data_IF_863680379508
#
_entry.id   IF_863680379508
#
_cell.length_a   1.000
_cell.length_b   1.000
_cell.length_c   1.000
_cell.angle_alpha   90.00
_cell.angle_beta   90.00
_cell.angle_gamma   90.00
#
_symmetry.space_group_name_H-M   'P 1'
#
loop_
_entity.id
_entity.type
_entity.pdbx_description
1 polymer ?
#
# COMPACT_ATOMS: atom_id res chain seq x y z
N UNK A 1 -13.64 45.27 -3.11
CA UNK A 1 -13.96 44.20 -4.07
C UNK A 1 -12.87 42.97 -3.98
N UNK A 2 -13.83 42.00 -3.85
CA UNK A 2 -13.33 40.22 -2.87
C UNK A 2 -13.63 39.95 -4.19
N UNK A 3 -11.91 39.46 -4.96
CA UNK A 3 -12.12 38.52 -6.14
C UNK A 3 -12.31 37.02 -4.94
N UNK A 4 -12.83 36.43 -4.42
CA UNK A 4 -12.70 35.18 -3.79
C UNK A 4 -13.47 33.71 -4.99
N UNK A 5 -12.30 34.38 -5.97
CA UNK A 5 -12.58 32.99 -7.19
C UNK A 5 -11.10 32.14 -7.13
N UNK A 6 -11.03 31.67 -5.27
CA UNK A 6 -10.48 29.96 -4.92
C UNK A 6 -11.43 28.88 -5.80
N UNK A 7 -11.65 28.04 -6.07
CA UNK A 7 -12.42 27.45 -6.73
C UNK A 7 -12.62 26.26 -5.64
N UNK A 8 -13.83 26.74 -5.27
CA UNK A 8 -13.89 26.33 -3.82
C UNK A 8 -13.89 24.10 -4.14
N UNK A 9 -13.02 23.43 -3.21
CA UNK A 9 -12.87 22.73 -3.53
C UNK A 9 -12.52 21.59 -4.42
N UNK A 10 -11.43 20.99 -4.84
CA UNK A 10 -10.89 20.23 -5.66
C UNK A 10 -11.45 19.07 -6.02
N UNK A 11 -12.33 18.85 -6.54
CA UNK A 11 -13.47 17.75 -6.67
C UNK A 11 -12.35 16.33 -6.58
N UNK A 12 -12.45 16.03 -6.05
CA UNK A 12 -11.70 14.50 -6.82
C UNK A 12 -12.71 13.24 -7.35
N UNK A 13 -13.04 13.97 -8.46
CA UNK A 13 -13.05 12.64 -9.59
C UNK A 13 -12.27 12.61 -10.13
N UNK A 14 -12.55 11.15 -11.26
CA UNK A 14 -11.52 10.50 -12.17
C UNK A 14 -10.75 11.13 -12.65
N UNK A 15 -11.36 12.56 -13.81
CA UNK A 15 -10.97 12.81 -14.70
C UNK A 15 -10.58 14.70 -14.32
N UNK A 16 -10.66 14.80 -12.93
CA UNK A 16 -10.29 15.77 -13.06
C UNK A 16 -9.03 16.14 -12.33
N UNK A 17 -7.86 14.92 -11.86
CA UNK A 17 -6.59 14.87 -11.49
C UNK A 17 -6.28 14.04 -12.28
N UNK A 18 -4.64 14.62 -12.70
CA UNK A 18 -3.99 14.16 -13.21
C UNK A 18 -3.75 12.51 -13.42
N UNK A 19 -3.23 11.98 -14.13
CA UNK A 19 -3.30 10.43 -14.60
C UNK A 19 -2.05 10.59 -15.26
N UNK A 20 -0.92 9.79 -15.62
CA UNK A 20 0.04 9.37 -16.27
C UNK A 20 -0.06 8.28 -17.26
N UNK A 21 0.06 8.76 -18.39
CA UNK A 21 -0.15 7.71 -19.73
C UNK A 21 0.09 6.51 -19.87
N UNK A 22 1.50 6.88 -19.18
CA UNK A 22 2.05 5.41 -18.31
C UNK A 22 1.24 4.42 -17.81
N UNK A 23 0.68 4.77 -16.77
CA UNK A 23 -0.55 3.84 -16.00
C UNK A 23 -1.57 3.68 -16.97
N UNK A 24 -2.21 4.61 -17.58
CA UNK A 24 -3.68 4.48 -18.17
C UNK A 24 -3.62 3.72 -19.66
N UNK A 25 -2.66 4.01 -20.38
CA UNK A 25 -2.43 3.83 -21.54
C UNK A 25 -1.91 2.75 -22.02
N UNK A 26 -0.72 2.71 -21.98
CA UNK A 26 0.49 2.13 -22.32
C UNK A 26 1.42 0.62 -21.47
N UNK A 27 1.22 0.68 -20.28
CA UNK A 27 1.33 -0.14 -19.41
C UNK A 27 0.72 -1.14 -19.49
N UNK A 28 1.26 -2.74 -19.21
CA UNK A 28 0.69 -4.10 -18.59
C UNK A 28 0.18 -3.84 -17.82
N UNK A 29 -0.80 -4.58 -17.32
CA UNK A 29 -1.44 -4.84 -16.26
C UNK A 29 -0.68 -5.08 -15.16
N UNK A 30 0.45 -6.58 -15.51
CA UNK A 30 1.11 -6.92 -14.23
C UNK A 30 2.28 -5.79 -14.11
N UNK A 31 2.59 -5.03 -15.11
CA UNK A 31 3.65 -3.82 -14.93
C UNK A 31 2.75 -2.88 -13.65
N UNK A 32 1.53 -2.08 -14.25
CA UNK A 32 0.85 -1.47 -13.04
C UNK A 32 0.42 -2.12 -11.68
N UNK A 33 0.32 -3.14 -11.75
CA UNK A 33 0.21 -3.98 -10.33
C UNK A 33 1.99 -4.06 -9.96
N UNK A 34 2.43 -4.15 -10.09
CA UNK A 34 4.26 -4.48 -9.93
C UNK A 34 4.72 -3.40 -9.02
N UNK A 35 4.17 -1.73 -9.80
CA UNK A 35 4.19 -0.71 -9.28
C UNK A 35 3.40 0.02 -8.32
N UNK A 36 2.56 -0.75 -8.12
CA UNK A 36 0.85 -0.61 -7.34
C UNK A 36 1.09 -0.40 -5.81
N UNK A 37 0.48 0.27 -5.44
CA UNK A 37 0.92 0.66 -3.49
C UNK A 37 0.23 -0.81 -2.87
N UNK A 38 -0.52 -0.86 -3.31
CA UNK A 38 -0.92 -3.03 -2.94
C UNK A 38 0.26 -3.37 -2.99
N UNK A 39 1.36 -3.72 -4.06
CA UNK A 39 2.03 -4.20 -4.11
C UNK A 39 3.28 -4.13 -3.36
N UNK A 40 3.40 -2.88 -3.35
CA UNK A 40 4.29 -1.90 -2.44
C UNK A 40 3.99 -2.60 -0.96
N UNK A 41 2.85 -2.28 -0.24
CA UNK A 41 2.84 -1.93 0.84
C UNK A 41 2.74 -3.17 1.47
N UNK A 42 2.57 -4.98 0.48
CA UNK A 42 2.31 -6.09 0.93
C UNK A 42 3.89 -6.58 0.59
N UNK A 43 4.67 -5.59 -0.11
CA UNK A 43 5.88 -6.65 0.28
C UNK A 43 6.72 -5.66 1.28
N UNK A 44 6.26 -4.90 1.52
CA UNK A 44 6.73 -4.87 2.48
C UNK A 44 6.75 -5.18 4.51
N UNK A 45 5.61 -5.12 4.63
CA UNK A 45 4.84 -6.10 5.39
C UNK A 45 5.21 -7.57 5.35
N UNK A 46 5.74 -8.41 4.47
CA UNK A 46 6.28 -9.72 4.28
C UNK A 46 7.71 -9.34 4.40
N UNK A 47 8.59 -8.37 4.13
CA UNK A 47 9.77 -7.76 4.39
C UNK A 47 9.32 -7.97 6.61
N UNK A 48 8.71 -7.46 6.75
CA UNK A 48 8.85 -7.35 8.76
C UNK A 48 8.45 -8.80 9.10
N UNK A 49 7.38 -9.67 8.43
CA UNK A 49 7.26 -10.80 8.70
C UNK A 49 8.53 -11.71 8.74
N UNK A 50 9.25 -11.54 7.20
CA UNK A 50 10.57 -12.18 7.35
C UNK A 50 11.60 -11.93 8.44
N UNK A 51 11.81 -10.86 8.58
CA UNK A 51 12.58 -10.35 9.55
C UNK A 51 12.01 -10.29 10.85
N UNK A 52 11.17 -10.77 11.93
CA UNK A 52 10.66 -10.81 12.81
C UNK A 52 11.03 -12.42 13.39
N UNK A 53 10.84 -13.46 11.94
CA UNK A 53 11.09 -14.46 11.93
C UNK A 53 12.39 -15.29 11.61
N UNK A 54 13.55 -14.21 11.70
CA UNK A 54 14.85 -14.46 11.04
C UNK A 54 15.19 -14.17 12.35
N UNK A 55 14.84 -13.08 13.19
CA UNK A 55 15.03 -12.72 14.80
C UNK A 55 14.15 -13.01 15.92
N UNK A 56 13.29 -14.17 15.65
CA UNK A 56 12.95 -15.39 16.82
C UNK A 56 13.98 -16.34 17.00
N UNK A 57 14.67 -15.98 17.96
CA UNK A 57 16.17 -16.56 18.63
C UNK A 57 15.32 -17.29 19.35
N UNK A 58 14.15 -18.02 20.30
CA UNK A 58 13.92 -19.10 20.83
C UNK A 58 12.28 -19.00 21.10
N UNK A 59 11.92 -20.56 20.95
CA UNK A 59 10.49 -21.40 20.93
C UNK A 59 9.40 -20.61 22.20
N UNK A 60 9.97 -19.82 23.09
CA UNK A 60 9.50 -19.89 24.44
C UNK A 60 8.34 -18.00 24.36
N UNK A 61 8.71 -17.66 22.75
CA UNK A 61 8.13 -16.10 22.47
C UNK A 61 7.18 -16.49 22.00
N UNK A 62 5.79 -17.05 22.56
CA UNK A 62 4.30 -17.31 21.84
C UNK A 62 3.86 -16.04 21.47
N UNK A 63 4.52 -15.00 22.53
CA UNK A 63 3.07 -13.40 22.09
C UNK A 63 4.00 -12.66 20.56
N UNK A 64 5.01 -12.92 20.03
CA UNK A 64 5.45 -12.35 19.22
C UNK A 64 5.43 -13.63 17.69
N UNK A 65 4.86 -14.72 17.99
CA UNK A 65 4.21 -15.54 17.04
C UNK A 65 2.68 -14.87 16.77
N UNK A 66 2.01 -14.69 17.73
CA UNK A 66 0.51 -14.20 17.31
C UNK A 66 0.55 -12.58 16.43
N UNK A 67 1.83 -11.85 17.15
CA UNK A 67 1.86 -10.31 16.30
C UNK A 67 2.22 -10.80 14.61
N UNK A 68 3.27 -12.01 14.89
CA UNK A 68 3.47 -12.35 12.99
C UNK A 68 2.26 -12.84 12.32
N UNK A 69 1.87 -13.56 12.81
CA UNK A 69 0.26 -14.09 12.42
C UNK A 69 -0.81 -13.04 12.11
N UNK A 70 -0.85 -11.40 13.10
CA UNK A 70 -1.81 -10.81 12.86
C UNK A 70 -0.96 -9.99 11.21
N UNK A 71 0.14 -10.21 11.62
CA UNK A 71 0.79 -8.95 10.26
C UNK A 71 0.95 -9.64 9.42
N UNK A 72 1.03 -11.18 8.98
CA UNK A 72 0.59 -12.06 8.00
C UNK A 72 -1.10 -11.88 7.21
N UNK A 73 -1.87 -11.80 8.15
CA UNK A 73 -3.20 -12.43 7.93
C UNK A 73 -3.94 -10.53 7.70
N UNK A 74 -2.90 -9.06 7.54
CA UNK A 74 -3.17 -8.02 7.33
C UNK A 74 -2.17 -7.94 6.18
N UNK A 75 -1.56 -8.57 5.31
CA UNK A 75 -0.70 -8.45 3.91
C UNK A 75 -1.91 -8.63 3.21
N UNK A 76 -2.63 -10.06 3.53
CA UNK A 76 -3.66 -10.39 2.41
C UNK A 76 -4.59 -10.01 2.34
N UNK A 77 -4.75 -8.88 3.42
CA UNK A 77 -6.13 -7.99 3.20
C UNK A 77 -5.85 -6.38 3.25
N UNK A 78 -6.08 -5.43 1.97
CA UNK A 78 -6.18 -4.68 2.65
C UNK A 78 -7.64 -3.98 2.47
N UNK A 79 -7.43 -3.25 2.99
CA UNK A 79 -8.67 -2.33 4.18
C UNK A 79 -8.78 -0.83 2.76
#
# INVERSE_FOLDING_TARGET
MASSDAPSEIRNTEHCNYRSPLSTRYASKEMQYNFSDQKKFSTWRKMWVYLAKAEKVPPEFEILVDFVQNIQYKCDKVD
#
